data_IF_887736199995
#
_entry.id   IF_887736199995
#
_cell.length_a   1.000
_cell.length_b   1.000
_cell.length_c   1.000
_cell.angle_alpha   90.00
_cell.angle_beta   90.00
_cell.angle_gamma   90.00
#
_symmetry.space_group_name_H-M   'P 1'
#
loop_
_entity.id
_entity.type
_entity.pdbx_description
1 polymer ?
#
# COMPACT_ATOMS: atom_id res chain seq x y z
N UNK A 1 31.05 5.31 49.35
CA UNK A 1 30.40 5.51 48.36
C UNK A 1 30.99 4.57 46.56
N UNK A 2 31.89 5.46 46.67
CA UNK A 2 32.84 4.57 44.99
C UNK A 2 32.81 3.42 45.04
N UNK A 3 33.61 2.98 45.97
CA UNK A 3 33.94 1.40 45.98
C UNK A 3 32.60 0.55 46.07
N UNK A 4 31.76 0.89 46.51
CA UNK A 4 30.45 0.20 46.47
C UNK A 4 29.42 0.32 44.86
N UNK A 5 30.10 1.51 44.14
CA UNK A 5 29.58 1.71 42.90
C UNK A 5 29.87 1.09 41.59
N UNK A 6 31.95 1.03 42.02
CA UNK A 6 32.47 -0.15 41.29
C UNK A 6 32.39 -1.80 41.27
N UNK A 7 31.85 -1.67 42.32
CA UNK A 7 31.43 -3.41 43.23
C UNK A 7 30.13 -3.69 42.18
N UNK A 8 29.23 -2.96 42.68
CA UNK A 8 28.06 -3.21 41.91
C UNK A 8 27.97 -2.68 40.71
N UNK A 9 28.17 -2.14 39.48
CA UNK A 9 29.04 -2.78 38.21
C UNK A 9 29.66 -3.64 37.74
N UNK A 10 30.68 -4.14 38.36
CA UNK A 10 31.37 -5.46 38.05
C UNK A 10 30.56 -6.50 38.57
N UNK A 11 29.63 -6.58 39.28
CA UNK A 11 28.33 -7.84 39.73
C UNK A 11 27.53 -7.26 38.55
N UNK A 12 26.92 -6.06 37.93
CA UNK A 12 25.82 -6.32 36.99
C UNK A 12 26.57 -6.92 35.30
N UNK A 13 27.83 -5.94 35.26
CA UNK A 13 28.78 -6.43 33.90
C UNK A 13 28.76 -7.90 33.89
N UNK A 14 28.84 -8.31 34.94
CA UNK A 14 29.02 -10.47 35.05
C UNK A 14 27.83 -10.76 34.98
N UNK A 15 26.64 -10.46 35.54
CA UNK A 15 25.56 -11.09 35.33
C UNK A 15 24.96 -10.33 33.86
N UNK A 16 24.98 -9.44 32.77
CA UNK A 16 24.86 -9.41 31.62
C UNK A 16 25.73 -9.87 30.74
N UNK A 17 27.15 -10.39 30.81
CA UNK A 17 28.05 -10.99 29.92
C UNK A 17 27.20 -12.72 30.44
N UNK A 18 26.79 -12.70 31.51
CA UNK A 18 26.50 -14.46 31.68
C UNK A 18 24.79 -14.48 30.96
N UNK A 19 24.00 -13.50 30.87
CA UNK A 19 22.63 -13.22 30.51
C UNK A 19 22.91 -13.56 28.63
N UNK A 20 24.22 -12.79 28.56
CA UNK A 20 23.74 -12.54 27.26
C UNK A 20 24.59 -14.03 26.15
N UNK A 21 25.21 -14.78 27.53
CA UNK A 21 26.04 -16.10 27.09
C UNK A 21 24.73 -17.14 26.51
N UNK A 22 23.63 -16.91 27.83
CA UNK A 22 22.61 -17.62 28.32
C UNK A 22 21.47 -17.62 26.65
N UNK A 23 21.43 -16.38 26.25
CA UNK A 23 20.82 -15.71 25.32
C UNK A 23 21.00 -16.31 24.26
N UNK A 24 22.31 -16.35 23.74
CA UNK A 24 22.84 -16.39 22.86
C UNK A 24 22.97 -18.49 22.59
N UNK A 25 23.25 -18.99 23.50
CA UNK A 25 23.12 -20.20 23.80
C UNK A 25 21.09 -21.26 23.25
N UNK A 26 20.74 -20.27 23.75
CA UNK A 26 18.71 -20.38 23.36
C UNK A 26 18.76 -20.26 22.22
N UNK A 27 19.11 -18.93 21.85
CA UNK A 27 19.10 -18.58 20.28
C UNK A 27 19.56 -19.80 19.07
N UNK A 28 20.37 -20.13 19.59
CA UNK A 28 21.32 -21.31 18.66
C UNK A 28 20.25 -22.32 18.62
N UNK A 29 19.56 -23.01 19.92
CA UNK A 29 18.95 -24.31 19.78
C UNK A 29 17.72 -23.93 19.34
N UNK A 30 17.07 -22.82 19.52
CA UNK A 30 15.79 -22.08 18.79
C UNK A 30 16.30 -22.00 17.25
N UNK A 31 17.01 -21.30 16.68
CA UNK A 31 17.76 -21.43 15.52
C UNK A 31 17.64 -22.95 14.42
N UNK A 32 18.28 -24.20 15.41
CA UNK A 32 18.10 -25.41 14.93
C UNK A 32 16.83 -25.85 14.81
N UNK A 33 16.18 -25.43 15.83
CA UNK A 33 14.57 -26.14 15.89
C UNK A 33 13.47 -25.71 14.72
N UNK A 34 14.25 -24.09 14.24
CA UNK A 34 13.65 -23.89 12.95
C UNK A 34 13.90 -24.20 12.16
N UNK A 35 15.28 -24.31 11.86
CA UNK A 35 16.05 -25.03 10.61
C UNK A 35 14.97 -26.31 10.30
N UNK A 36 15.26 -27.26 11.58
CA UNK A 36 14.48 -28.72 11.10
C UNK A 36 13.29 -28.32 10.86
N UNK A 37 12.26 -27.77 11.57
CA UNK A 37 11.06 -27.50 10.77
C UNK A 37 11.20 -26.76 9.85
N UNK A 38 11.85 -26.09 9.42
CA UNK A 38 11.59 -25.59 7.74
C UNK A 38 12.27 -26.41 6.99
N UNK A 39 13.07 -27.53 7.22
CA UNK A 39 13.14 -28.56 6.59
C UNK A 39 12.37 -29.78 6.13
N UNK A 40 11.60 -30.12 7.11
CA UNK A 40 10.31 -30.83 7.33
C UNK A 40 9.08 -30.39 6.66
N UNK A 41 9.24 -29.08 6.45
CA UNK A 41 7.86 -28.24 5.67
C UNK A 41 8.18 -28.23 4.63
N UNK A 42 9.91 -27.65 3.86
CA UNK A 42 10.16 -28.08 2.40
C UNK A 42 9.71 -29.39 1.82
N UNK A 43 10.40 -30.59 2.26
CA UNK A 43 9.81 -31.66 2.34
C UNK A 43 8.21 -32.01 1.93
N UNK A 44 8.03 -32.00 3.18
CA UNK A 44 6.20 -32.22 3.17
C UNK A 44 5.54 -30.92 2.01
N UNK A 45 6.59 -29.59 1.61
CA UNK A 45 5.35 -28.99 0.37
C UNK A 45 5.70 -29.33 -0.73
N UNK A 46 7.03 -29.64 -0.64
CA UNK A 46 7.23 -30.51 -2.80
C UNK A 46 8.54 -31.32 -2.23
N UNK A 47 8.21 -32.85 -2.31
CA UNK A 47 9.38 -33.76 -2.89
C UNK A 47 10.57 -33.72 -3.69
N UNK A 48 10.16 -33.56 -4.90
CA UNK A 48 10.97 -33.37 -6.04
C UNK A 48 11.55 -32.18 -5.64
N UNK A 49 12.92 -31.95 -6.13
CA UNK A 49 13.63 -31.25 -5.76
C UNK A 49 13.97 -30.40 -6.90
N UNK A 50 13.67 -30.80 -8.29
CA UNK A 50 13.54 -30.08 -9.28
C UNK A 50 12.14 -28.60 -9.71
N UNK A 51 10.83 -29.40 -9.30
CA UNK A 51 10.06 -28.81 -8.77
C UNK A 51 9.89 -27.72 -7.67
N UNK A 52 10.51 -28.13 -6.14
CA UNK A 52 11.30 -27.33 -5.18
C UNK A 52 11.76 -26.29 -5.79
N UNK A 53 12.86 -26.30 -6.53
CA UNK A 53 13.66 -24.77 -6.76
C UNK A 53 12.97 -24.50 -7.43
N UNK A 54 11.99 -24.34 -8.30
CA UNK A 54 11.19 -23.65 -9.38
C UNK A 54 10.41 -22.99 -8.65
N UNK A 55 9.30 -23.82 -7.57
CA UNK A 55 8.81 -22.77 -6.46
C UNK A 55 9.23 -22.00 -5.65
N UNK A 56 10.61 -22.27 -5.18
CA UNK A 56 11.58 -21.40 -4.73
C UNK A 56 11.79 -20.09 -5.46
N UNK A 57 12.14 -20.07 -6.78
CA UNK A 57 12.67 -19.71 -7.90
C UNK A 57 11.04 -18.57 -7.84
N UNK A 58 9.63 -18.49 -8.19
CA UNK A 58 8.53 -18.03 -7.80
C UNK A 58 8.28 -17.11 -6.93
N UNK A 59 8.64 -17.66 -5.30
CA UNK A 59 8.72 -17.08 -4.34
C UNK A 59 9.31 -16.29 -3.93
N UNK A 60 10.90 -16.66 -4.44
CA UNK A 60 12.31 -15.49 -4.18
C UNK A 60 11.53 -14.18 -4.98
N UNK A 61 11.11 -14.59 -6.50
CA UNK A 61 11.04 -13.60 -7.22
C UNK A 61 9.49 -12.72 -7.03
N UNK A 62 8.68 -13.54 -6.00
CA UNK A 62 7.45 -12.59 -5.52
C UNK A 62 8.51 -11.70 -4.29
N UNK A 63 8.66 -12.49 -3.31
CA UNK A 63 9.09 -11.45 -2.38
C UNK A 63 10.23 -10.34 -2.62
N UNK A 64 11.17 -10.11 -3.68
CA UNK A 64 11.98 -8.96 -3.97
C UNK A 64 10.86 -8.15 -4.85
N UNK A 65 10.19 -8.84 -5.75
CA UNK A 65 9.18 -7.64 -6.22
C UNK A 65 8.36 -7.17 -5.11
N UNK A 66 7.80 -7.65 -4.23
CA UNK A 66 6.88 -6.89 -3.24
C UNK A 66 7.66 -5.76 -2.34
N UNK A 67 9.21 -6.58 -2.27
CA UNK A 67 9.72 -5.30 -1.24
C UNK A 67 10.45 -3.94 -2.01
N UNK A 68 10.40 -4.74 -3.44
CA UNK A 68 10.97 -3.09 -3.75
C UNK A 68 9.92 -2.05 -3.91
N UNK A 69 8.49 -3.09 -3.64
CA UNK A 69 7.28 -1.33 -3.97
C UNK A 69 7.31 -0.91 -2.36
N UNK A 70 7.87 -1.53 -1.31
CA UNK A 70 7.64 -1.24 0.04
C UNK A 70 8.90 -0.44 0.14
N UNK A 71 9.82 -0.75 -0.27
CA UNK A 71 11.27 0.78 -0.51
C UNK A 71 10.75 2.37 -0.65
N UNK A 72 11.18 2.78 0.36
CA UNK A 72 11.04 4.52 0.39
C UNK A 72 11.41 5.01 -0.85
N UNK A 73 10.80 5.65 -1.66
CA UNK A 73 10.89 6.37 -3.23
C UNK A 73 10.69 5.25 -4.16
N UNK A 74 9.77 4.61 -4.26
CA UNK A 74 8.93 3.27 -4.99
C UNK A 74 7.93 3.82 -5.64
N UNK A 75 7.83 3.89 -6.56
CA UNK A 75 6.77 4.11 -7.36
C UNK A 75 5.24 3.79 -6.94
N UNK A 76 5.21 2.85 -5.91
CA UNK A 76 4.21 2.92 -4.92
C UNK A 76 4.39 3.68 -4.25
N UNK A 77 5.03 4.28 -3.56
CA UNK A 77 5.25 5.19 -2.60
C UNK A 77 4.74 6.87 -3.23
N UNK A 78 5.62 6.79 -4.30
CA UNK A 78 4.98 7.90 -4.85
C UNK A 78 3.43 7.90 -5.07
N UNK A 79 2.72 6.86 -5.61
CA UNK A 79 1.54 6.98 -6.23
C UNK A 79 0.78 7.19 -4.93
N UNK A 80 0.83 6.44 -3.65
CA UNK A 80 0.04 6.78 -2.71
C UNK A 80 0.51 8.51 -2.01
N UNK A 81 1.62 8.83 -2.18
CA UNK A 81 2.16 10.01 -1.47
C UNK A 81 1.33 11.23 -2.55
N UNK A 82 1.41 11.22 -4.14
CA UNK A 82 0.94 12.06 -4.57
C UNK A 82 -0.90 12.00 -4.28
N UNK A 83 -1.30 10.84 -4.17
CA UNK A 83 -2.97 10.47 -3.80
C UNK A 83 -3.33 11.10 -2.54
N UNK A 84 -2.53 11.22 -1.43
CA UNK A 84 -2.89 11.62 -0.34
C UNK A 84 -2.64 12.90 -0.22
N UNK A 85 -1.73 14.15 -0.92
CA UNK A 85 -1.48 15.33 -1.01
C UNK A 85 -2.74 15.52 -1.79
N UNK A 86 -3.30 15.28 -2.96
CA UNK A 86 -4.54 15.07 -3.71
C UNK A 86 -5.67 14.75 -2.47
N UNK A 87 -6.04 13.91 -1.79
CA UNK A 87 -7.27 13.89 -0.79
C UNK A 87 -7.03 15.30 0.16
N UNK A 88 -6.27 15.73 0.65
CA UNK A 88 -5.91 16.74 1.45
C UNK A 88 -6.51 17.88 0.62
N UNK A 89 -5.97 18.28 -0.11
CA UNK A 89 -6.60 19.45 -1.33
C UNK A 89 -7.87 19.12 -1.64
N UNK A 90 -9.06 17.85 -1.65
CA UNK A 90 -9.76 17.77 -1.78
C UNK A 90 -10.69 18.42 -0.88
N UNK A 91 -10.16 17.86 0.40
CA UNK A 91 -10.99 18.09 1.40
C UNK A 91 -11.13 19.49 2.33
N UNK A 92 -10.06 20.42 1.97
CA UNK A 92 -10.11 21.85 2.16
C UNK A 92 -9.59 22.38 1.46
N UNK A 93 -10.73 22.74 -0.28
CA UNK A 93 -10.33 23.53 -1.54
C UNK A 93 -10.86 24.31 -1.00
N UNK A 94 -9.66 25.32 -1.32
CA UNK A 94 -9.80 26.96 -1.74
C UNK A 94 -10.73 27.39 -1.94
N UNK A 95 -11.72 28.66 -1.15
CA UNK A 95 -12.62 29.19 -1.82
C UNK A 95 -12.96 29.98 -3.03
N UNK A 96 -13.49 29.15 -4.01
CA UNK A 96 -13.57 29.14 -5.33
C UNK A 96 -12.88 28.30 -5.98
N UNK A 97 -12.57 27.44 -5.33
CA UNK A 97 -11.66 26.01 -6.27
C UNK A 97 -12.67 25.00 -6.48
N UNK A 98 -12.35 24.43 -7.11
CA UNK A 98 -12.88 22.71 -7.58
C UNK A 98 -11.99 21.57 -7.17
N UNK A 99 -12.27 21.03 -7.46
CA UNK A 99 -11.88 19.62 -7.24
C UNK A 99 -10.88 18.65 -8.71
N UNK A 100 -9.82 19.30 -8.87
CA UNK A 100 -9.37 18.85 -10.01
C UNK A 100 -9.63 17.05 -10.09
N UNK A 101 -9.43 16.51 -11.51
CA UNK A 101 -8.96 14.89 -11.09
C UNK A 101 -7.76 14.73 -10.99
N UNK A 102 -7.82 13.45 -10.77
CA UNK A 102 -5.60 13.40 -10.30
C UNK A 102 -5.68 13.06 -11.80
N UNK A 103 -3.81 13.77 -12.26
CA UNK A 103 -3.13 13.39 -13.28
C UNK A 103 -2.93 12.18 -14.04
N UNK A 104 -3.15 12.44 -15.46
CA UNK A 104 -3.53 11.26 -16.16
C UNK A 104 -1.69 9.80 -15.88
N UNK A 105 -0.84 10.93 -15.30
CA UNK A 105 0.42 9.88 -15.13
C UNK A 105 0.37 8.88 -13.91
N UNK A 106 -0.38 9.57 -13.04
CA UNK A 106 -1.00 9.10 -11.85
C UNK A 106 -1.58 7.95 -12.34
N UNK A 107 -3.10 7.77 -13.03
CA UNK A 107 -3.62 6.57 -13.37
C UNK A 107 -3.00 5.65 -14.76
N UNK A 108 -1.99 6.27 -15.12
CA UNK A 108 -1.36 5.31 -16.02
C UNK A 108 0.17 4.43 -14.68
N UNK A 109 0.42 5.45 -13.98
CA UNK A 109 1.50 4.24 -12.99
C UNK A 109 0.08 3.62 -11.81
N UNK A 110 -0.75 3.77 -11.37
CA UNK A 110 -1.68 3.06 -11.05
C UNK A 110 -2.18 1.57 -12.08
N UNK A 111 -2.62 1.87 -12.94
CA UNK A 111 -2.99 0.79 -13.71
C UNK A 111 -1.43 -0.28 -14.05
N UNK A 112 -0.40 0.58 -14.08
CA UNK A 112 1.09 -0.66 -14.62
C UNK A 112 1.54 -1.12 -13.07
N UNK A 113 1.09 -0.46 -12.20
CA UNK A 113 1.01 -1.31 -11.06
C UNK A 113 -0.26 -2.31 -10.35
N UNK A 114 -1.02 -1.92 -10.32
CA UNK A 114 -2.37 -3.11 -10.34
C UNK A 114 -2.41 -4.31 -11.53
N UNK A 115 -1.76 -4.37 -12.88
CA UNK A 115 -1.53 -5.41 -14.00
C UNK A 115 -0.19 -6.14 -13.09
N UNK A 116 0.31 -5.25 -12.72
CA UNK A 116 2.01 -6.19 -12.21
C UNK A 116 1.64 -7.39 -11.12
N UNK A 117 1.09 -6.66 -10.21
CA UNK A 117 -0.03 -7.09 -8.88
C UNK A 117 -0.60 -7.87 -9.36
N UNK A 118 -1.72 -8.04 -10.24
CA UNK A 118 -2.29 -8.61 -11.03
C UNK A 118 -1.59 -10.39 -11.24
N UNK A 119 -0.53 -10.06 -11.79
CA UNK A 119 0.22 -10.89 -12.32
C UNK A 119 0.98 -12.07 -11.45
N UNK A 120 1.75 -11.30 -10.15
CA UNK A 120 1.97 -11.76 -9.43
C UNK A 120 1.11 -12.43 -8.16
N UNK A 121 -0.05 -12.21 -7.84
CA UNK A 121 -1.10 -12.85 -7.65
C UNK A 121 -1.39 -13.98 -7.94
N UNK A 122 -1.62 -14.15 -9.56
CA UNK A 122 -1.04 -15.56 -10.30
C UNK A 122 -0.10 -16.36 -10.51
N UNK A 123 1.03 -15.90 -10.36
CA UNK A 123 2.30 -16.90 -9.91
C UNK A 123 2.25 -17.00 -8.38
N UNK A 124 1.46 -16.86 -7.44
CA UNK A 124 1.47 -17.19 -6.43
C UNK A 124 0.20 -18.22 -5.87
N UNK A 125 -0.54 -18.05 -7.04
CA UNK A 125 -2.02 -18.95 -6.73
C UNK A 125 -1.70 -20.22 -7.55
N UNK A 126 -0.67 -19.92 -8.33
CA UNK A 126 -0.04 -21.37 -8.70
C UNK A 126 0.80 -21.99 -7.84
N UNK A 127 1.22 -21.65 -7.00
CA UNK A 127 2.22 -22.42 -5.80
C UNK A 127 1.16 -23.21 -4.80
N UNK A 128 1.56 -24.49 -4.34
CA UNK A 128 0.87 -25.05 -3.70
C UNK A 128 0.61 -24.77 -2.79
N UNK A 129 -0.46 -24.67 -1.27
CA UNK A 129 -0.40 -24.25 -0.04
C UNK A 129 0.75 -24.85 0.76
N UNK A 130 1.34 -24.20 1.46
CA UNK A 130 2.41 -24.66 2.55
C UNK A 130 1.61 -25.23 3.32
N UNK A 131 2.45 -26.43 4.05
CA UNK A 131 2.26 -27.15 4.91
C UNK A 131 2.05 -26.53 6.32
N UNK A 132 0.85 -26.77 6.42
CA UNK A 132 0.20 -25.47 8.04
C UNK A 132 0.61 -26.24 9.35
N UNK A 133 1.18 -25.56 10.48
CA UNK A 133 1.45 -26.24 11.70
C UNK A 133 0.64 -25.24 12.77
N UNK A 134 0.16 -25.67 13.23
CA UNK A 134 -0.75 -24.61 14.05
C UNK A 134 0.27 -23.94 15.80
N UNK A 135 1.09 -24.87 15.90
CA UNK A 135 2.20 -25.06 17.47
C UNK A 135 3.38 -23.68 16.88
N UNK A 136 3.73 -24.21 15.25
CA UNK A 136 5.29 -23.68 15.12
C UNK A 136 4.95 -23.57 13.93
N UNK A 137 4.53 -22.36 12.93
CA UNK A 137 4.76 -22.30 11.53
C UNK A 137 6.25 -22.17 11.11
N UNK A 138 6.29 -22.78 9.92
CA UNK A 138 7.46 -22.92 9.05
C UNK A 138 8.15 -20.99 8.51
N UNK A 139 8.85 -21.13 8.38
CA UNK A 139 9.65 -19.96 7.64
C UNK A 139 8.65 -19.60 6.49
N UNK A 140 8.47 -20.63 5.73
CA UNK A 140 7.84 -21.35 4.15
C UNK A 140 6.32 -20.56 4.71
N UNK A 141 6.04 -21.19 5.63
CA UNK A 141 4.31 -20.80 5.53
C UNK A 141 4.40 -18.82 6.24
N UNK A 142 4.57 -18.72 6.89
CA UNK A 142 4.98 -16.88 7.06
C UNK A 142 5.48 -16.16 5.83
N UNK A 143 6.16 -17.00 5.76
CA UNK A 143 6.58 -16.09 3.99
C UNK A 143 5.56 -16.04 2.94
N UNK A 144 4.76 -16.99 2.76
CA UNK A 144 3.97 -17.17 1.82
C UNK A 144 2.64 -16.53 2.54
N UNK A 145 2.58 -16.60 3.49
CA UNK A 145 1.63 -15.80 4.57
C UNK A 145 1.44 -14.32 4.22
N UNK A 146 2.84 -13.91 4.50
CA UNK A 146 2.92 -12.40 4.34
C UNK A 146 3.17 -11.70 3.48
N UNK A 147 3.14 -12.45 2.09
CA UNK A 147 3.70 -11.98 0.81
C UNK A 147 1.80 -12.44 0.38
N UNK A 148 0.89 -13.09 0.83
CA UNK A 148 -0.46 -12.68 0.45
C UNK A 148 -1.00 -11.95 0.69
N UNK A 149 -0.93 -11.69 2.31
CA UNK A 149 -1.46 -10.11 2.97
C UNK A 149 -0.78 -9.04 2.51
N UNK A 150 0.34 -8.87 2.33
CA UNK A 150 1.18 -7.38 1.73
C UNK A 150 0.33 -7.16 0.55
N UNK A 151 0.39 -8.28 -0.33
CA UNK A 151 -0.29 -8.24 -1.77
C UNK A 151 -1.69 -7.84 -1.94
N UNK A 152 -2.13 -8.66 -0.66
CA UNK A 152 -3.76 -8.40 -1.00
C UNK A 152 -4.56 -6.94 -0.45
N UNK A 153 -3.25 -6.64 0.11
CA UNK A 153 -3.11 -5.24 0.87
C UNK A 153 -2.94 -4.25 0.04
N UNK A 154 -2.30 -4.17 -0.88
CA UNK A 154 -2.01 -3.01 -1.84
C UNK A 154 -2.84 -3.36 -2.99
N UNK A 155 -3.11 -4.46 -3.19
CA UNK A 155 -4.44 -4.30 -4.11
C UNK A 155 -6.00 -3.30 -3.95
N UNK A 156 -6.13 -4.09 -2.50
CA UNK A 156 -7.20 -3.19 -2.25
C UNK A 156 -6.82 -2.03 -1.71
N UNK A 157 -5.94 -1.03 -1.54
CA UNK A 157 -5.67 0.02 -1.27
C UNK A 157 -5.74 0.79 -2.88
N UNK A 158 -4.73 0.29 -3.72
CA UNK A 158 -5.20 0.96 -5.30
C UNK A 158 -6.18 0.75 -5.42
N UNK A 159 -7.24 0.00 -5.30
CA UNK A 159 -8.72 -0.21 -5.59
C UNK A 159 -9.82 1.01 -5.12
N UNK A 160 -9.26 1.19 -3.33
CA UNK A 160 -9.59 2.19 -2.56
C UNK A 160 -9.30 3.56 -2.96
N UNK A 161 -8.02 3.78 -3.42
CA UNK A 161 -7.89 4.69 -4.33
C UNK A 161 -9.39 5.52 -5.56
N UNK A 162 -9.11 4.25 -6.57
CA UNK A 162 -9.89 4.61 -7.47
C UNK A 162 -11.23 5.02 -6.77
N UNK A 163 -11.97 4.05 -6.31
CA UNK A 163 -13.08 4.75 -5.29
C UNK A 163 -13.15 5.58 -4.82
N UNK A 164 -12.20 5.72 -3.90
CA UNK A 164 -12.58 7.12 -3.32
C UNK A 164 -12.37 8.52 -4.22
N UNK A 165 -11.17 8.50 -5.39
CA UNK A 165 -11.06 9.49 -6.52
C UNK A 165 -12.64 9.80 -7.37
N UNK A 166 -13.50 9.04 -7.32
CA UNK A 166 -14.77 8.59 -8.37
C UNK A 166 -15.71 9.55 -7.34
N UNK A 167 -15.88 8.98 -5.83
CA UNK A 167 -16.69 9.17 -5.40
C UNK A 167 -16.33 10.94 -5.01
N UNK A 168 -15.20 11.38 -4.45
CA UNK A 168 -15.30 12.91 -4.68
C UNK A 168 -15.25 13.78 -5.62
N UNK A 169 -15.17 13.07 -6.88
CA UNK A 169 -15.58 13.86 -8.15
C UNK A 169 -16.55 13.98 -8.34
N UNK A 170 -17.41 12.85 -7.75
CA UNK A 170 -19.53 12.78 -8.48
C UNK A 170 -19.81 13.58 -7.16
N UNK A 171 -19.48 13.84 -6.17
CA UNK A 171 -19.65 14.86 -4.71
C UNK A 171 -19.48 16.34 -5.24
N UNK A 172 -18.18 16.19 -6.04
CA UNK A 172 -18.13 17.90 -6.32
C UNK A 172 -19.23 18.49 -7.39
N UNK A 173 -18.86 17.42 -8.32
CA UNK A 173 -19.95 17.73 -9.75
C UNK A 173 -20.99 17.66 -9.47
N UNK A 174 -21.83 17.39 -8.37
CA UNK A 174 -23.49 17.37 -7.58
C UNK A 174 -23.33 18.80 -7.20
N UNK A 175 -22.27 18.92 -6.32
CA UNK A 175 -22.38 20.60 -5.46
C UNK A 175 -22.40 21.80 -6.60
N UNK A 176 -21.25 21.56 -7.54
CA UNK A 176 -21.43 22.51 -8.68
C UNK A 176 -22.87 22.82 -9.56
N UNK A 177 -23.26 21.57 -9.86
CA UNK A 177 -24.32 21.46 -10.12
C UNK A 177 -25.69 22.20 -9.52
N UNK A 178 -25.37 22.16 -7.96
CA UNK A 178 -26.31 22.64 -7.31
C UNK A 178 -26.67 24.67 -7.24
N UNK A 179 -25.29 24.54 -7.30
CA UNK A 179 -24.72 26.10 -6.84
C UNK A 179 -25.19 26.84 -8.02
N UNK A 180 -24.56 25.96 -9.34
CA UNK A 180 -25.08 26.75 -10.86
C UNK A 180 -27.15 26.76 -10.85
N UNK A 181 -27.46 25.63 -10.40
CA UNK A 181 -28.98 26.22 -10.28
C UNK A 181 -29.52 27.24 -9.34
N UNK A 182 -28.78 27.69 -8.35
CA UNK A 182 -28.94 28.46 -7.50
C UNK A 182 -28.83 29.62 -7.90
N UNK A 183 -27.61 29.85 -8.98
CA UNK A 183 -27.28 30.95 -9.33
C UNK A 183 -28.15 31.30 -10.26
N UNK A 184 -28.81 30.23 -11.07
CA UNK A 184 -29.74 30.18 -12.82
C UNK A 184 -30.83 30.04 -12.32
N UNK A 185 -32.02 30.45 -11.12
CA UNK A 185 -33.52 30.61 -11.47
C UNK A 185 -34.19 30.77 -12.13
N UNK A 186 -34.05 29.85 -13.15
CA UNK A 186 -35.48 29.91 -14.44
C UNK A 186 -35.53 30.33 -15.24
N UNK A 187 -35.58 32.11 -14.98
CA UNK A 187 -36.47 32.77 -16.11
C UNK A 187 -35.41 34.29 -16.53
N UNK A 188 -34.04 34.73 -15.70
CA UNK A 188 -33.19 35.44 -16.31
C UNK A 188 -32.84 35.37 -17.47
N UNK A 189 -32.36 34.29 -17.88
CA UNK A 189 -31.12 34.34 -18.98
C UNK A 189 -32.13 33.98 -20.14
N UNK A 190 -32.92 33.54 -20.02
CA UNK A 190 -34.01 33.09 -21.48
C UNK A 190 -34.80 34.78 -21.91
N UNK A 191 -34.74 35.84 -20.97
CA UNK A 191 -35.49 36.82 -21.33
C UNK A 191 -34.78 37.81 -21.87
N UNK A 192 -32.92 37.93 -21.67
CA UNK A 192 -32.29 38.50 -22.05
C UNK A 192 -31.35 38.06 -23.13
N UNK A 193 -31.55 36.43 -23.72
CA UNK A 193 -31.55 36.42 -24.82
C UNK A 193 -32.23 36.39 -25.71
N UNK A 194 -33.73 36.95 -25.93
CA UNK A 194 -34.52 37.33 -26.61
C UNK A 194 -34.25 38.77 -26.92
N UNK A 195 -33.47 39.66 -25.96
CA UNK A 195 -33.40 41.66 -26.68
C UNK A 195 -32.10 40.86 -27.94
N UNK A 196 -32.45 41.46 -29.11
CA UNK A 196 -31.34 41.41 -29.98
C UNK A 196 -30.23 42.52 -29.76
N UNK A 197 -29.03 41.87 -29.47
CA UNK A 197 -28.09 42.72 -28.88
C UNK A 197 -27.77 44.11 -29.63
N UNK A 198 -28.07 44.98 -29.32
CA UNK A 198 -27.77 45.78 -30.16
C UNK A 198 -26.65 46.98 -29.42
N UNK A 199 -25.33 46.94 -30.52
CA UNK A 199 -23.82 47.30 -30.30
C UNK A 199 -24.14 48.52 -30.13
N UNK A 200 -23.37 49.49 -28.70
CA UNK A 200 -23.81 51.19 -28.43
C UNK A 200 -23.68 52.11 -29.63
N UNK A 201 -22.63 51.56 -30.40
CA UNK A 201 -22.69 52.59 -31.30
C UNK A 201 -23.88 52.71 -32.50
N UNK A 202 -25.02 51.79 -32.42
CA UNK A 202 -25.99 52.09 -33.30
C UNK A 202 -27.58 52.55 -32.75
N UNK A 203 -27.15 52.53 -31.66
CA UNK A 203 -27.96 53.92 -30.77
C UNK A 203 -27.94 55.24 -31.05
N UNK A 204 -28.27 55.75 -32.17
CA UNK A 204 -28.43 56.90 -32.64
C UNK A 204 -29.64 58.11 -31.62
N UNK A 205 -29.11 58.90 -30.65
CA UNK A 205 -30.12 60.32 -30.59
C UNK A 205 -30.32 60.77 -31.75
#
# INVERSE_FOLDING_TARGET
MRQYEKSAQKKLGRKQVKLRKEHEAIRSIEMEQQRVANLKALDAWCHDPALLTEHLHVLNKMYNELAAFIEQGSRYYWLADLFESWIEAAQAPAPGSFVEPLLPEWHKTHTSLSLRLRALQRDLDMLPPPPRNLETPSSLEMLMDSCRDLHGGMLKELEMMTKLERCILDNEKRRVEEEVKDIAPGETLTEAVKSPWVPAWQSKD
#
